data_IF_928718103546
#
_entry.id   IF_928718103546
#
_cell.length_a   1.000
_cell.length_b   1.000
_cell.length_c   1.000
_cell.angle_alpha   90.00
_cell.angle_beta   90.00
_cell.angle_gamma   90.00
#
_symmetry.space_group_name_H-M   'P 1'
#
loop_
_entity.id
_entity.type
_entity.pdbx_description
1 polymer ?
#
# COMPACT_ATOMS: atom_id res chain seq x y z
N UNK A 1 -8.89 -16.89 -8.98
CA UNK A 1 -7.86 -17.56 -9.29
C UNK A 1 -6.83 -17.49 -8.73
N UNK A 2 -6.54 -18.21 -7.67
CA UNK A 2 -5.34 -18.34 -6.97
C UNK A 2 -3.74 -18.75 -7.69
N UNK A 3 -2.57 -18.07 -7.63
CA UNK A 3 -1.64 -18.60 -8.45
C UNK A 3 -1.04 -19.80 -8.11
N UNK A 4 -0.47 -20.81 -9.06
CA UNK A 4 0.11 -21.64 -8.50
C UNK A 4 1.28 -21.34 -7.42
N UNK A 5 1.49 -22.10 -7.10
CA UNK A 5 3.45 -22.15 -6.35
C UNK A 5 4.50 -22.44 -7.47
N UNK A 6 4.05 -22.83 -8.33
CA UNK A 6 4.78 -23.07 -9.54
C UNK A 6 5.05 -21.28 -10.56
N UNK A 7 3.60 -20.72 -10.65
CA UNK A 7 3.34 -19.64 -11.42
C UNK A 7 4.28 -18.48 -10.76
N UNK A 8 4.33 -18.82 -8.96
CA UNK A 8 4.25 -17.62 -8.12
C UNK A 8 6.23 -17.92 -7.94
N UNK A 9 6.83 -19.27 -8.69
CA UNK A 9 8.06 -19.69 -8.64
C UNK A 9 9.01 -19.09 -10.14
N UNK A 10 7.88 -18.90 -10.81
CA UNK A 10 8.50 -18.86 -12.37
C UNK A 10 7.87 -17.00 -12.66
N UNK A 11 7.01 -16.43 -11.98
CA UNK A 11 6.93 -14.92 -11.64
C UNK A 11 8.01 -14.28 -10.73
N UNK A 12 8.22 -14.93 -10.22
CA UNK A 12 9.53 -14.12 -8.69
C UNK A 12 10.63 -14.11 -9.51
N UNK A 13 11.23 -14.97 -10.53
CA UNK A 13 12.42 -14.91 -11.16
C UNK A 13 12.36 -13.68 -12.30
N UNK A 14 11.54 -13.35 -12.77
CA UNK A 14 10.91 -12.20 -13.33
C UNK A 14 11.10 -10.64 -12.69
N UNK A 15 11.89 -9.74 -13.08
CA UNK A 15 12.32 -8.74 -12.25
C UNK A 15 11.19 -7.82 -11.98
N UNK A 16 10.24 -8.11 -12.31
CA UNK A 16 8.33 -7.26 -12.79
C UNK A 16 7.66 -7.82 -11.55
N UNK A 17 8.05 -8.73 -10.47
CA UNK A 17 7.04 -8.83 -9.39
C UNK A 17 6.04 -7.63 -8.64
N UNK A 18 6.47 -6.42 -8.57
CA UNK A 18 6.06 -5.26 -8.21
C UNK A 18 4.97 -4.85 -9.27
N UNK A 19 5.17 -4.75 -10.68
CA UNK A 19 4.28 -4.41 -11.74
C UNK A 19 3.27 -5.80 -12.24
N UNK A 20 3.49 -7.44 -11.73
CA UNK A 20 2.76 -8.28 -11.32
C UNK A 20 1.49 -7.97 -10.53
N UNK A 21 2.23 -7.96 -9.28
CA UNK A 21 1.11 -8.08 -7.94
C UNK A 21 -0.02 -6.80 -7.77
N UNK A 22 0.48 -5.42 -8.86
CA UNK A 22 -0.35 -4.23 -9.05
C UNK A 22 -1.32 -4.46 -10.14
N UNK A 23 -0.80 -5.69 -11.61
CA UNK A 23 -1.49 -5.89 -12.51
C UNK A 23 -2.60 -7.00 -12.06
N UNK A 24 -2.05 -7.83 -11.28
CA UNK A 24 -3.53 -8.94 -10.36
C UNK A 24 -4.45 -8.38 -9.35
N UNK A 25 -4.25 -6.79 -9.07
CA UNK A 25 -5.12 -6.76 -8.26
C UNK A 25 -5.12 -6.66 -6.40
N UNK A 26 -3.46 -6.57 -6.34
CA UNK A 26 -3.01 -7.12 -4.56
C UNK A 26 -3.48 -5.75 -4.01
N UNK A 27 -3.65 -5.87 -2.95
CA UNK A 27 -4.34 -4.99 -2.20
C UNK A 27 -2.88 -4.76 -1.47
N UNK A 28 -2.50 -3.56 -0.95
CA UNK A 28 -1.48 -3.43 0.18
C UNK A 28 -2.06 -3.37 1.81
N UNK A 29 -1.12 -3.54 2.29
CA UNK A 29 -0.96 -3.22 3.56
C UNK A 29 -1.26 -1.79 4.28
N UNK A 30 -2.14 -1.57 5.42
CA UNK A 30 -2.63 -0.32 5.72
C UNK A 30 -1.42 0.22 6.45
N UNK A 31 -0.54 -1.03 7.23
CA UNK A 31 0.05 -0.18 7.86
C UNK A 31 1.33 0.19 7.37
N UNK A 32 1.88 0.01 6.35
CA UNK A 32 2.81 -0.05 5.82
C UNK A 32 2.71 1.07 4.21
N UNK A 33 1.62 0.66 3.58
CA UNK A 33 1.53 1.31 2.32
C UNK A 33 1.13 2.76 2.23
N UNK A 34 2.08 3.97 2.01
CA UNK A 34 2.08 5.12 1.25
C UNK A 34 1.42 5.15 0.03
N UNK A 35 0.61 6.17 -0.12
CA UNK A 35 0.13 7.00 -1.02
C UNK A 35 1.24 7.73 -1.54
N UNK A 36 1.57 7.94 -2.73
CA UNK A 36 2.17 9.14 -3.13
C UNK A 36 1.71 9.75 -4.07
N UNK A 37 0.75 10.75 -3.89
CA UNK A 37 0.28 11.87 -4.96
C UNK A 37 0.71 12.89 -5.22
N UNK A 38 0.80 13.41 -6.13
CA UNK A 38 2.01 14.79 -6.76
C UNK A 38 0.75 15.70 -7.50
N UNK A 39 0.02 16.63 -7.11
CA UNK A 39 -0.57 17.96 -7.68
C UNK A 39 0.65 18.91 -8.01
N UNK A 40 -0.23 19.17 -9.34
CA UNK A 40 0.75 20.14 -10.23
C UNK A 40 0.47 21.70 -10.31
N UNK A 41 0.57 23.12 -10.23
CA UNK A 41 -0.29 23.85 -10.35
C UNK A 41 -0.30 24.39 -12.01
N UNK A 42 -1.34 24.18 -12.34
CA UNK A 42 -1.64 24.68 -13.84
C UNK A 42 -1.98 26.05 -14.19
N UNK A 43 -2.74 26.93 -13.16
CA UNK A 43 -3.29 28.27 -13.58
C UNK A 43 -2.25 29.03 -13.80
N UNK A 44 -2.15 30.34 -14.68
CA UNK A 44 -0.82 30.62 -15.03
C UNK A 44 -1.26 32.36 -14.31
N UNK A 45 -2.16 32.60 -13.89
CA UNK A 45 -2.62 33.77 -13.24
C UNK A 45 -2.26 33.81 -11.71
N UNK A 46 -2.81 32.62 -11.59
CA UNK A 46 -3.09 33.33 -9.81
C UNK A 46 -2.18 31.81 -9.32
N UNK A 47 -1.72 31.46 -7.86
CA UNK A 47 -1.25 30.34 -7.37
C UNK A 47 -2.47 29.50 -6.83
N UNK A 48 -2.30 28.38 -6.92
CA UNK A 48 -3.26 27.03 -6.15
C UNK A 48 -2.60 26.93 -4.96
N UNK A 49 -3.37 27.18 -3.90
CA UNK A 49 -3.38 26.70 -2.87
C UNK A 49 -4.10 25.56 -2.16
N UNK A 50 -3.41 24.45 -1.58
CA UNK A 50 -3.69 23.13 -1.28
C UNK A 50 -4.10 23.42 0.32
N UNK A 51 -5.23 23.57 0.41
CA UNK A 51 -6.14 23.93 1.54
C UNK A 51 -6.45 23.15 2.93
N UNK A 52 -7.15 21.01 1.85
CA UNK A 52 -7.11 20.25 3.23
C UNK A 52 -7.23 19.02 1.82
N UNK A 53 -7.53 17.92 3.08
CA UNK A 53 -8.29 16.50 2.21
C UNK A 53 -9.12 15.84 2.84
N UNK A 54 -9.51 15.53 2.33
CA UNK A 54 -10.90 14.21 2.56
C UNK A 54 -10.69 12.70 2.09
N UNK A 55 -11.06 11.77 2.56
CA UNK A 55 -11.22 10.45 2.32
C UNK A 55 -13.12 10.47 1.65
N UNK A 56 -13.58 9.92 0.14
CA UNK A 56 -14.64 9.68 -0.35
C UNK A 56 -15.01 8.68 -1.18
N UNK A 57 -16.11 8.44 -1.11
CA UNK A 57 -16.27 7.02 -1.75
C UNK A 57 -15.99 5.92 -0.92
N UNK A 58 -15.34 6.16 0.65
CA UNK A 58 -15.25 5.23 1.50
C UNK A 58 -16.15 3.83 1.48
N UNK A 59 -15.70 2.73 0.90
CA UNK A 59 -16.43 1.30 2.14
C UNK A 59 -15.50 0.70 2.03
N UNK A 60 -16.11 -0.09 3.17
CA UNK A 60 -15.16 -0.61 3.69
C UNK A 60 -15.72 -2.43 4.04
N UNK A 61 -15.05 -3.39 4.19
CA UNK A 61 -15.06 -4.45 4.12
C UNK A 61 -14.18 -5.48 5.52
N UNK A 62 -14.83 -6.33 5.85
CA UNK A 62 -13.40 -7.27 6.63
C UNK A 62 -12.47 -7.76 5.73
N UNK A 63 -11.41 -7.47 6.31
CA UNK A 63 -9.80 -7.10 6.04
C UNK A 63 -9.94 -9.03 5.12
N UNK A 64 -8.79 -8.92 4.24
CA UNK A 64 -8.59 -9.72 3.46
C UNK A 64 -7.82 -10.89 4.00
N UNK A 65 -8.56 -12.30 3.61
CA UNK A 65 -7.77 -13.48 4.47
C UNK A 65 -6.96 -14.65 3.33
N UNK A 66 -6.74 -13.89 2.17
CA UNK A 66 -5.67 -14.84 1.01
C UNK A 66 -4.82 -14.71 1.04
N UNK A 67 -4.39 -14.45 -0.21
CA UNK A 67 -2.49 -14.63 0.11
C UNK A 67 -1.96 -13.76 0.68
N UNK A 68 -0.88 -13.56 1.30
CA UNK A 68 -0.04 -12.27 1.58
C UNK A 68 1.47 -12.84 0.84
N UNK A 69 1.56 -11.75 0.86
CA UNK A 69 3.20 -11.28 0.14
C UNK A 69 3.89 -10.24 0.95
N UNK A 70 5.25 -10.71 1.44
CA UNK A 70 6.00 -10.11 2.76
C UNK A 70 7.34 -10.43 2.57
N UNK A 71 7.86 -9.14 1.89
CA UNK A 71 9.49 -8.85 2.24
C UNK A 71 9.72 -7.74 2.69
N UNK A 72 9.73 -7.83 3.93
CA UNK A 72 10.71 -6.65 4.74
C UNK A 72 11.74 -6.15 4.22
N UNK A 73 11.80 -4.90 3.95
CA UNK A 73 13.36 -4.11 3.59
C UNK A 73 14.00 -3.63 4.65
N UNK A 74 15.40 -2.87 4.69
CA UNK A 74 15.74 -1.74 5.51
C UNK A 74 15.14 -0.49 5.55
N UNK A 75 14.51 -0.15 6.58
CA UNK A 75 13.51 0.93 6.80
C UNK A 75 14.32 1.99 6.40
N UNK A 76 13.80 3.22 5.41
CA UNK A 76 14.01 4.56 5.47
C UNK A 76 13.19 5.03 5.15
N UNK A 77 13.29 5.96 6.34
CA UNK A 77 12.17 7.40 7.08
C UNK A 77 12.20 8.42 5.63
N UNK A 78 11.41 8.64 5.06
CA UNK A 78 11.32 10.13 3.89
C UNK A 78 10.55 11.22 4.64
N UNK A 79 11.49 12.38 4.62
CA UNK A 79 11.14 13.36 4.61
C UNK A 79 10.27 14.36 4.66
N UNK A 80 8.82 13.62 3.52
CA UNK A 80 7.78 14.24 2.68
C UNK A 80 6.73 14.20 3.96
N UNK A 81 5.93 15.47 2.98
CA UNK A 81 4.73 15.61 4.31
C UNK A 81 4.01 14.75 4.13
N UNK A 82 3.34 13.93 5.62
CA UNK A 82 2.96 13.20 5.78
C UNK A 82 1.40 13.01 6.23
N UNK A 83 0.09 12.97 5.08
CA UNK A 83 -0.93 13.22 5.99
C UNK A 83 -1.43 11.91 6.58
N UNK A 84 -2.10 11.54 7.70
CA UNK A 84 -2.72 9.83 8.05
C UNK A 84 -3.66 10.39 8.14
N UNK A 85 -4.58 9.37 8.01
CA UNK A 85 -5.97 8.88 7.50
C UNK A 85 -6.04 7.64 8.48
N UNK A 86 -6.99 7.52 9.43
CA UNK A 86 -7.62 6.63 10.48
C UNK A 86 -8.84 6.03 9.84
N UNK A 87 -8.56 4.89 9.10
CA UNK A 87 -10.21 4.24 8.01
C UNK A 87 -10.91 4.06 9.04
N UNK A 88 -10.55 3.70 10.43
CA UNK A 88 -11.44 2.88 11.16
C UNK A 88 -12.61 4.06 11.80
N UNK A 89 -12.43 5.58 11.53
CA UNK A 89 -13.17 6.52 11.98
C UNK A 89 -13.67 7.47 11.08
N UNK A 90 -14.72 8.34 11.19
CA UNK A 90 -14.92 9.20 10.71
C UNK A 90 -14.11 10.18 10.12
N UNK A 91 -13.55 10.25 8.76
CA UNK A 91 -12.50 11.08 8.04
C UNK A 91 -12.86 12.36 8.26
N UNK A 92 -11.79 13.00 9.24
CA UNK A 92 -12.32 14.44 9.46
C UNK A 92 -10.99 14.89 8.88
N UNK A 93 -10.98 15.92 8.26
CA UNK A 93 -9.81 16.72 7.31
C UNK A 93 -8.36 16.62 8.52
N UNK A 94 -7.37 16.05 8.01
CA UNK A 94 -6.31 15.75 8.87
C UNK A 94 -5.62 17.18 9.20
N UNK A 95 -5.08 17.22 10.34
CA UNK A 95 -4.42 18.62 11.09
C UNK A 95 -3.06 19.13 10.22
N UNK A 96 -2.57 17.97 9.39
CA UNK A 96 -1.47 18.48 8.31
C UNK A 96 -1.52 19.79 7.35
N UNK A 97 -2.96 20.38 7.05
CA UNK A 97 -3.04 21.19 6.54
C UNK A 97 -3.29 22.62 7.23
N UNK A 98 -3.61 22.14 8.60
CA UNK A 98 -4.26 23.37 9.86
C UNK A 98 -3.63 24.31 9.57
N UNK A 99 -1.57 23.35 9.72
CA UNK A 99 -0.82 24.35 10.06
C UNK A 99 0.13 25.06 8.65
N UNK A 100 -0.02 24.53 7.37
CA UNK A 100 0.90 24.92 6.39
C UNK A 100 -0.21 25.11 5.20
N UNK A 101 -0.30 25.90 4.56
CA UNK A 101 -0.63 26.32 3.28
C UNK A 101 0.60 25.95 2.27
N UNK A 102 -0.23 24.93 1.44
CA UNK A 102 1.04 24.42 0.16
C UNK A 102 0.00 25.05 -0.89
N UNK A 103 1.15 25.72 -1.77
CA UNK A 103 1.21 26.57 -2.52
C UNK A 103 2.12 26.32 -3.80
N UNK A 104 1.33 26.46 -5.01
CA UNK A 104 2.07 25.75 -6.30
C UNK A 104 1.43 27.03 -7.23
N UNK A 105 2.77 27.42 -7.88
CA UNK A 105 2.90 27.72 -9.01
C UNK A 105 2.42 26.97 -10.61
N UNK A 106 2.44 27.66 -11.53
CA UNK A 106 2.41 26.85 -12.56
C UNK A 106 3.83 26.37 -12.91
N UNK A 107 3.49 24.80 -13.06
CA UNK A 107 4.64 24.22 -13.92
C UNK A 107 5.18 23.77 -12.13
N UNK A 108 5.16 24.37 -11.30
CA UNK A 108 5.33 23.45 -9.96
C UNK A 108 4.46 22.15 -9.13
N UNK A 109 5.39 21.37 -8.62
CA UNK A 109 4.33 20.29 -8.14
C UNK A 109 4.88 20.14 -6.63
N UNK A 110 3.44 20.05 -5.83
CA UNK A 110 3.69 19.45 -4.76
C UNK A 110 3.58 17.75 -4.55
N UNK A 111 4.28 17.04 -3.53
CA UNK A 111 3.97 15.52 -3.69
C UNK A 111 3.41 15.63 -2.07
N UNK A 112 2.64 14.67 -1.68
CA UNK A 112 2.17 14.26 -0.39
C UNK A 112 2.06 12.61 -0.45
N UNK A 113 2.28 12.49 0.62
CA UNK A 113 2.37 10.93 1.19
C UNK A 113 1.01 10.83 1.88
N UNK A 114 0.04 10.19 1.68
CA UNK A 114 -0.87 9.87 1.96
C UNK A 114 -0.93 8.03 3.34
N UNK A 115 -0.83 8.60 4.30
CA UNK A 115 -0.77 7.20 4.92
C UNK A 115 -1.95 7.00 5.66
N UNK A 116 -2.68 5.54 5.67
CA UNK A 116 -4.05 5.23 5.80
C UNK A 116 -3.70 4.16 7.11
N UNK A 117 -4.51 3.93 8.37
CA UNK A 117 -4.44 2.69 8.57
C UNK A 117 -5.56 2.05 9.42
N UNK A 118 -5.92 1.08 9.60
CA UNK A 118 -7.08 0.10 9.79
C UNK A 118 -6.90 -0.99 10.27
N UNK A 119 -7.61 -1.26 11.50
CA UNK A 119 -6.97 -2.36 12.55
C UNK A 119 -7.74 -4.17 11.65
N UNK A 120 -8.61 -3.93 11.54
CA UNK A 120 -9.64 -5.22 10.72
C UNK A 120 -10.49 -4.79 9.31
N UNK A 121 -10.10 -4.03 8.73
CA UNK A 121 -10.89 -3.65 7.66
C UNK A 121 -9.48 -3.95 6.10
N UNK A 122 -10.70 -4.16 4.99
CA UNK A 122 -10.01 -4.11 3.96
C UNK A 122 -11.11 -2.49 3.43
N UNK A 123 -10.24 -1.45 2.85
CA UNK A 123 -11.40 -0.47 2.73
C UNK A 123 -10.85 0.10 1.05
N UNK A 124 -11.79 0.51 0.19
CA UNK A 124 -11.63 1.49 -0.89
C UNK A 124 -11.97 2.68 -0.87
N UNK A 125 -11.21 3.27 -1.13
CA UNK A 125 -11.27 5.28 -1.13
C UNK A 125 -10.99 5.77 -1.98
N UNK A 126 -11.16 7.47 -2.31
CA UNK A 126 -10.49 8.24 -3.20
C UNK A 126 -10.36 9.32 -2.04
N UNK A 127 -9.05 9.99 -2.31
CA UNK A 127 -8.58 11.26 -1.98
C UNK A 127 -8.99 12.75 -2.42
N UNK A 128 -9.82 13.17 -2.05
CA UNK A 128 -10.26 15.01 -2.12
C UNK A 128 -9.59 15.12 -1.94
N UNK A 129 -9.14 16.56 -2.30
CA UNK A 129 -8.19 17.09 -2.11
C UNK A 129 -8.92 18.84 -2.70
N UNK A 130 -9.17 19.54 -1.11
CA UNK A 130 -9.72 21.46 -1.47
C UNK A 130 -8.90 22.16 -1.98
N UNK A 131 -8.81 23.00 -3.09
CA UNK A 131 -7.58 23.54 -3.53
C UNK A 131 -8.42 25.12 -4.31
N UNK A 132 -7.43 26.23 -3.57
CA UNK A 132 -8.13 27.30 -3.94
C UNK A 132 -7.32 27.93 -4.79
N UNK A 133 -7.89 28.31 -5.91
CA UNK A 133 -7.16 29.67 -6.88
C UNK A 133 -8.00 30.94 -6.87
N UNK A 134 -7.31 31.75 -6.69
CA UNK A 134 -7.54 33.58 -6.20
C UNK A 134 -8.58 32.89 -5.39
N UNK A 135 -9.72 33.63 -5.63
CA UNK A 135 -10.86 33.90 -4.62
C UNK A 135 -12.18 32.44 -4.64
N UNK A 136 -11.42 31.26 -5.59
CA UNK A 136 -12.48 30.19 -5.72
C UNK A 136 -11.99 28.92 -4.98
N UNK A 137 -12.90 28.38 -4.23
CA UNK A 137 -12.56 27.02 -3.99
C UNK A 137 -12.98 25.59 -5.00
N UNK A 138 -12.16 24.71 -5.37
CA UNK A 138 -11.91 23.80 -6.21
C UNK A 138 -11.93 22.60 -5.46
N UNK A 139 -12.50 21.34 -5.70
CA UNK A 139 -11.68 20.09 -5.65
C UNK A 139 -10.96 19.07 -6.77
N UNK A 140 -9.91 18.91 -6.50
CA UNK A 140 -8.97 17.57 -7.25
C UNK A 140 -9.24 16.20 -6.54
N UNK A 141 -9.82 15.35 -7.32
CA UNK A 141 -10.08 14.36 -6.74
C UNK A 141 -8.51 13.31 -7.30
N UNK A 142 -7.86 12.49 -6.72
CA UNK A 142 -7.16 11.66 -6.92
C UNK A 142 -7.42 10.10 -6.51
N UNK A 143 -7.25 9.52 -7.22
CA UNK A 143 -7.48 7.71 -7.37
C UNK A 143 -6.48 6.73 -8.11
N UNK A 144 -6.28 5.90 -8.03
CA UNK A 144 -5.69 4.81 -8.78
C UNK A 144 -6.02 4.42 -9.94
N UNK A 145 -5.69 5.71 -11.13
CA UNK A 145 -5.98 5.69 -12.60
C UNK A 145 -7.33 5.09 -12.93
N UNK A 146 -8.16 6.37 -12.49
CA UNK A 146 -9.76 5.91 -12.60
C UNK A 146 -10.33 5.06 -11.08
N UNK A 147 -9.75 4.34 -10.65
CA UNK A 147 -10.37 3.34 -9.92
C UNK A 147 -9.81 3.33 -8.29
N UNK A 148 -10.65 3.31 -6.99
CA UNK A 148 -10.21 3.58 -5.90
C UNK A 148 -8.94 3.16 -5.03
N UNK A 149 -8.55 3.88 -4.66
CA UNK A 149 -7.55 3.18 -3.63
C UNK A 149 -7.84 2.19 -2.74
N UNK A 150 -7.00 1.00 -2.93
CA UNK A 150 -7.35 0.00 -2.13
C UNK A 150 -6.63 -0.48 -0.99
N UNK A 151 -6.59 -0.48 0.51
CA UNK A 151 -5.73 -1.10 1.18
C UNK A 151 -6.64 -1.99 2.10
N UNK A 152 -5.86 -3.18 2.59
CA UNK A 152 -6.11 -4.14 3.92
C UNK A 152 -5.18 -4.13 4.95
N UNK A 153 -6.19 -4.13 6.43
CA UNK A 153 -5.45 -4.42 7.64
C UNK A 153 -4.30 -5.76 7.46
N UNK A 154 -3.27 -5.47 8.38
CA UNK A 154 -2.41 -6.64 8.41
C UNK A 154 -3.17 -7.54 9.34
N UNK A 155 -3.73 -8.39 9.05
CA UNK A 155 -3.76 -9.97 10.05
C UNK A 155 -3.08 -10.80 10.71
N UNK A 156 -2.90 -11.56 12.01
CA UNK A 156 -2.07 -12.86 12.36
C UNK A 156 -1.64 -13.58 10.80
N UNK A 157 -0.35 -14.33 10.90
CA UNK A 157 -0.30 -15.05 9.85
C UNK A 157 -0.89 -16.29 9.59
N UNK A 158 -1.52 -16.92 10.59
CA UNK A 158 -2.26 -18.04 10.77
C UNK A 158 -3.65 -17.68 10.30
N UNK A 159 -4.27 -16.78 10.08
CA UNK A 159 -5.37 -15.79 9.14
C UNK A 159 -4.89 -16.14 7.50
N UNK A 160 -3.98 -15.93 7.45
CA UNK A 160 -3.84 -16.23 5.21
C UNK A 160 -4.37 -17.11 5.19
N UNK A 161 -4.91 -18.13 3.99
CA UNK A 161 -4.60 -18.99 3.30
C UNK A 161 -3.36 -19.31 2.77
N UNK A 162 -2.54 -18.52 2.83
CA UNK A 162 -1.38 -18.69 1.99
C UNK A 162 -0.27 -17.84 2.48
N UNK A 163 0.99 -17.71 2.48
CA UNK A 163 1.80 -17.24 2.89
C UNK A 163 3.34 -17.27 2.22
N UNK A 164 3.96 -15.68 1.17
CA UNK A 164 5.03 -16.19 1.02
C UNK A 164 5.87 -14.93 1.37
N UNK A 165 7.20 -15.58 2.13
CA UNK A 165 8.00 -14.56 2.48
C UNK A 165 9.07 -14.57 1.56
N UNK A 166 9.65 -13.42 2.24
CA UNK A 166 10.81 -12.72 1.20
C UNK A 166 12.25 -12.18 2.40
N UNK A 167 13.06 -11.01 1.58
CA UNK A 167 13.59 -10.02 2.20
C UNK A 167 14.53 -10.63 3.37
N UNK A 168 14.48 -9.81 4.49
CA UNK A 168 15.39 -10.38 5.64
C UNK A 168 15.05 -11.51 6.27
N UNK A 169 13.61 -12.14 6.54
CA UNK A 169 13.72 -13.13 6.83
C UNK A 169 13.41 -14.10 5.92
N UNK A 170 14.06 -14.43 4.59
CA UNK A 170 14.11 -15.35 3.61
C UNK A 170 15.09 -15.35 3.08
N UNK A 171 16.10 -15.23 3.06
CA UNK A 171 17.45 -14.84 2.08
C UNK A 171 17.45 -16.40 1.54
N UNK A 172 17.51 -16.08 -0.21
CA UNK A 172 18.48 -17.22 -0.94
C UNK A 172 17.66 -16.59 -2.42
N UNK A 173 17.77 -17.33 -3.29
CA UNK A 173 18.16 -17.28 -5.02
C UNK A 173 16.22 -16.77 -5.11
N UNK A 174 15.56 -17.06 -4.52
CA UNK A 174 14.06 -16.37 -4.72
C UNK A 174 13.97 -15.18 -3.91
N UNK A 175 12.93 -14.32 -4.41
CA UNK A 175 12.64 -13.25 -3.77
C UNK A 175 11.53 -13.49 -2.47
N UNK A 176 10.94 -14.99 -3.13
CA UNK A 176 9.85 -15.42 -2.37
C UNK A 176 10.26 -16.72 -1.79
N UNK A 177 9.38 -16.84 -0.48
CA UNK A 177 8.99 -18.69 -0.29
C UNK A 177 8.13 -18.93 0.22
N UNK A 178 7.10 -19.98 -0.55
CA UNK A 178 5.90 -20.18 0.40
C UNK A 178 6.33 -20.70 1.47
N UNK A 179 5.65 -20.25 2.67
CA UNK A 179 5.76 -21.07 4.08
C UNK A 179 4.22 -21.34 4.37
N UNK A 180 4.32 -22.29 5.47
CA UNK A 180 3.23 -22.34 6.39
C UNK A 180 2.70 -20.99 7.03
N UNK A 181 1.92 -20.70 7.61
CA UNK A 181 1.29 -19.48 8.06
C UNK A 181 1.56 -19.63 9.16
N UNK A 182 0.85 -20.62 9.87
CA UNK A 182 0.84 -21.49 11.26
C UNK A 182 2.13 -21.41 11.57
N UNK A 183 2.86 -21.99 11.14
CA UNK A 183 4.45 -23.08 11.73
C UNK A 183 5.16 -21.21 11.54
N UNK A 184 5.39 -20.52 10.91
CA UNK A 184 6.09 -18.85 10.62
C UNK A 184 5.38 -18.04 11.36
N UNK A 185 4.02 -18.51 12.17
CA UNK A 185 3.52 -17.41 13.14
C UNK A 185 4.29 -17.49 15.02
N UNK A 186 4.54 -19.03 14.82
CA UNK A 186 5.65 -19.20 16.07
C UNK A 186 7.16 -19.44 15.35
N UNK A 187 7.48 -18.55 14.33
CA UNK A 187 8.36 -18.18 14.76
C UNK A 187 9.43 -19.43 13.86
N UNK A 188 8.71 -20.48 13.33
CA UNK A 188 9.68 -20.85 12.47
C UNK A 188 10.17 -20.22 11.00
N UNK A 189 10.87 -19.57 11.41
CA UNK A 189 10.85 -18.99 9.87
C UNK A 189 12.12 -19.52 8.65
N UNK A 190 12.20 -19.24 7.59
CA UNK A 190 12.38 -20.23 6.99
C UNK A 190 13.63 -21.14 6.68
N UNK A 191 13.57 -22.06 7.49
CA UNK A 191 15.06 -22.99 7.60
C UNK A 191 15.83 -22.71 6.12
N UNK A 192 17.35 -22.46 5.61
CA UNK A 192 17.81 -22.33 4.69
C UNK A 192 17.85 -23.66 3.96
N UNK A 193 16.61 -23.66 2.97
CA UNK A 193 15.91 -24.91 2.19
C UNK A 193 16.83 -24.99 1.29
N UNK A 194 18.27 -25.78 1.52
CA UNK A 194 18.71 -26.68 0.64
C UNK A 194 17.24 -27.48 0.52
N UNK A 195 16.82 -27.83 -0.61
CA UNK A 195 16.29 -28.81 -1.05
C UNK A 195 16.01 -30.25 -0.40
N UNK A 196 15.12 -31.27 0.10
CA UNK A 196 15.10 -32.42 0.02
C UNK A 196 13.83 -32.79 0.59
N UNK A 197 12.61 -31.99 -0.19
CA UNK A 197 11.24 -33.49 0.23
C UNK A 197 11.65 -34.10 -0.72
N UNK A 198 11.97 -35.50 -0.59
CA UNK A 198 11.55 -36.49 -1.43
C UNK A 198 12.42 -37.56 -1.83
N UNK A 199 12.77 -38.41 -0.71
CA UNK A 199 13.13 -39.58 -0.61
C UNK A 199 12.76 -40.87 -0.20
N UNK A 200 11.44 -41.11 -0.63
CA UNK A 200 10.50 -42.15 0.05
C UNK A 200 11.47 -43.99 -0.19
N UNK A 201 12.03 -44.40 0.48
CA UNK A 201 12.15 -45.74 0.40
C UNK A 201 13.18 -46.50 -0.23
N UNK A 202 14.00 -47.72 -0.01
CA UNK A 202 13.30 -48.85 0.49
C UNK A 202 13.30 -49.04 2.14
#
# INVERSE_FOLDING_TARGET
>A
MTPSAETISQLSERQNFKSWVQETGAVGLADIQSLVITLGGYDEKNEASVTGAELVDKHCEPALRGTLFESPGGGGGSPIPNVRFDLDKPVVSPKAFAKKEYKLKKGEQQTFVIETTTKNQACEFRVLFHVRVGTKTTTVTADDAGRPFKVTSRLPYEQYQVLYVGGIYCSGPLPYYRQDPKLFAVGRQCSKAGVTEGQTTP
#
